data_IF_693446317480
#
_entry.id   IF_693446317480
#
_cell.length_a   1.000
_cell.length_b   1.000
_cell.length_c   1.000
_cell.angle_alpha   90.00
_cell.angle_beta   90.00
_cell.angle_gamma   90.00
#
_symmetry.space_group_name_H-M   'P 1'
#
loop_
_entity.id
_entity.type
_entity.pdbx_description
1 polymer ?
#
# COMPACT_ATOMS: atom_id res chain seq x y z
N UNK A 1 -7.04 21.45 -0.09
CA UNK A 1 -6.98 20.45 -1.90
C UNK A 1 -6.35 19.09 -0.71
N UNK A 2 -7.10 18.39 -0.61
CA UNK A 2 -6.53 16.92 -0.32
C UNK A 2 -6.00 16.26 -1.75
N UNK A 3 -4.45 16.40 -1.72
CA UNK A 3 -4.20 15.96 -3.64
C UNK A 3 -4.63 14.73 -3.53
N UNK A 4 -5.09 14.58 -4.71
CA UNK A 4 -5.90 13.00 -5.19
C UNK A 4 -4.28 12.14 -5.45
N UNK A 5 -4.06 10.93 -4.27
CA UNK A 5 -3.11 10.31 -4.05
C UNK A 5 -3.01 9.57 -5.37
N UNK A 6 -4.54 8.65 -6.08
CA UNK A 6 -3.87 8.15 -7.14
C UNK A 6 -3.24 8.71 -8.22
N UNK A 7 -3.00 10.43 -8.14
CA UNK A 7 -2.28 10.73 -9.70
C UNK A 7 -0.45 10.84 -9.06
N UNK A 8 -0.48 10.28 -8.02
CA UNK A 8 0.64 10.39 -7.02
C UNK A 8 1.58 8.96 -7.97
N UNK A 9 2.99 8.97 -8.30
CA UNK A 9 3.56 7.70 -8.43
C UNK A 9 4.41 7.37 -7.57
N UNK A 10 4.69 8.36 -6.20
CA UNK A 10 5.50 7.42 -5.13
C UNK A 10 4.39 8.23 -3.83
N UNK A 11 4.62 6.93 -3.13
CA UNK A 11 3.68 7.30 -2.12
C UNK A 11 4.00 7.39 -0.57
N UNK A 12 3.67 7.79 0.59
CA UNK A 12 4.08 6.97 2.18
C UNK A 12 3.83 6.08 2.31
N UNK A 13 3.81 5.27 3.14
CA UNK A 13 3.43 4.13 3.81
C UNK A 13 1.95 4.46 4.35
N UNK A 14 1.67 6.16 4.89
CA UNK A 14 0.34 6.00 5.63
C UNK A 14 -0.55 6.48 4.71
N UNK A 15 -0.04 7.08 3.24
CA UNK A 15 -1.19 7.42 1.95
C UNK A 15 -0.83 6.37 1.29
N UNK A 16 -0.28 4.97 1.31
CA UNK A 16 -0.11 3.45 0.74
C UNK A 16 -1.96 2.84 1.46
N UNK A 17 -1.45 3.00 2.75
CA UNK A 17 -2.03 2.79 3.66
C UNK A 17 -3.70 2.59 3.73
N UNK A 18 -4.06 4.32 3.05
CA UNK A 18 -5.20 5.19 2.96
C UNK A 18 -5.60 4.57 1.82
N UNK A 19 -4.95 5.12 1.00
CA UNK A 19 -5.18 4.67 -0.79
C UNK A 19 -5.50 3.28 -0.91
N UNK A 20 -5.17 2.44 -0.86
CA UNK A 20 -5.69 0.67 -0.59
C UNK A 20 -6.06 0.40 0.55
N UNK A 21 -6.52 0.34 1.58
CA UNK A 21 -7.64 0.55 2.16
C UNK A 21 -7.21 -0.70 2.97
N UNK A 22 -5.24 -0.78 3.44
CA UNK A 22 -5.18 -1.61 4.12
C UNK A 22 -5.05 -1.99 5.63
N UNK A 23 -4.49 -3.18 6.15
CA UNK A 23 -4.65 -3.09 7.51
C UNK A 23 -2.85 -2.37 7.77
N UNK A 24 -3.25 -1.16 8.63
CA UNK A 24 -2.04 -0.89 9.11
C UNK A 24 -0.42 -1.80 9.50
N UNK A 25 -1.20 -2.79 10.59
CA UNK A 25 -0.30 -3.95 11.18
C UNK A 25 0.41 -4.71 10.15
N UNK A 26 -0.38 -5.56 9.30
CA UNK A 26 0.26 -6.66 8.42
C UNK A 26 1.02 -5.68 7.34
N UNK A 27 0.17 -4.09 6.62
CA UNK A 27 1.27 -3.28 6.03
C UNK A 27 2.85 -3.11 6.45
N UNK A 28 2.68 -2.82 7.79
CA UNK A 28 4.30 -2.56 8.11
C UNK A 28 4.80 -4.12 8.45
N UNK A 29 4.19 -5.10 9.01
CA UNK A 29 4.84 -6.45 9.34
C UNK A 29 5.40 -6.86 7.73
N UNK A 30 4.47 -6.57 7.03
CA UNK A 30 5.35 -6.87 5.36
C UNK A 30 6.82 -5.55 5.53
N UNK A 31 6.45 -4.74 5.36
CA UNK A 31 7.92 -3.84 5.49
C UNK A 31 8.75 -3.98 5.93
N UNK A 32 9.19 -5.00 7.57
CA UNK A 32 9.80 -4.91 8.39
C UNK A 32 10.52 -6.25 8.15
N UNK A 33 9.67 -7.13 7.41
CA UNK A 33 10.12 -8.74 7.34
C UNK A 33 10.52 -9.25 6.23
N UNK A 34 10.26 -8.55 5.18
CA UNK A 34 10.16 -9.05 3.35
C UNK A 34 11.39 -7.69 3.35
N UNK A 35 12.21 -8.71 2.32
CA UNK A 35 13.51 -8.38 1.39
C UNK A 35 12.99 -7.81 0.15
N UNK A 36 13.78 -7.04 -0.50
CA UNK A 36 13.68 -7.01 -1.77
C UNK A 36 12.00 -7.06 -2.72
N UNK A 37 11.39 -6.00 -1.65
CA UNK A 37 10.11 -5.33 -2.57
C UNK A 37 10.45 -4.44 -3.53
N UNK A 38 9.81 -4.61 -4.22
CA UNK A 38 10.20 -4.13 -5.89
C UNK A 38 9.67 -2.80 -5.89
N UNK A 39 8.16 -2.46 -4.96
CA UNK A 39 7.40 -1.48 -4.81
C UNK A 39 8.47 -0.76 -3.76
N UNK A 40 9.48 -0.94 -3.12
CA UNK A 40 9.67 -0.54 -1.55
C UNK A 40 10.82 0.36 -2.05
N UNK A 41 11.29 1.51 -2.06
CA UNK A 41 12.42 2.92 -2.31
C UNK A 41 12.83 3.20 -0.42
N UNK A 42 13.96 3.31 -0.68
CA UNK A 42 14.52 4.01 0.65
C UNK A 42 14.85 5.62 0.28
N UNK A 43 14.75 6.59 0.85
CA UNK A 43 14.92 8.08 0.51
C UNK A 43 15.74 8.12 2.19
N UNK A 44 16.58 7.81 2.24
CA UNK A 44 17.23 7.93 3.79
C UNK A 44 16.56 7.16 4.82
N UNK A 45 16.13 7.56 6.04
CA UNK A 45 15.34 6.90 6.57
C UNK A 45 14.21 6.73 6.49
N UNK A 46 13.66 7.27 5.58
CA UNK A 46 11.83 7.39 5.07
C UNK A 46 11.80 5.90 4.07
N UNK A 47 11.22 5.18 4.01
CA UNK A 47 10.20 4.49 2.92
C UNK A 47 9.49 4.84 2.44
N UNK A 48 9.56 4.86 1.12
CA UNK A 48 8.62 5.54 -0.28
C UNK A 48 8.21 4.06 -0.75
N UNK A 49 6.98 4.06 -1.41
CA UNK A 49 6.23 3.21 -2.10
C UNK A 49 5.78 3.26 -3.44
N UNK A 50 6.46 3.04 -4.38
CA UNK A 50 6.05 3.08 -5.73
C UNK A 50 4.61 2.27 -6.10
N UNK A 51 3.87 3.36 -6.15
CA UNK A 51 2.42 2.84 -6.39
C UNK A 51 1.42 2.19 -7.04
N UNK A 52 2.68 2.07 -8.53
CA UNK A 52 2.20 0.84 -9.17
C UNK A 52 2.62 -0.39 -9.31
N UNK A 53 3.55 -0.50 -8.64
CA UNK A 53 4.02 -2.20 -8.65
C UNK A 53 3.79 -2.51 -7.38
N UNK A 54 3.01 -1.40 -6.48
CA UNK A 54 2.47 -2.14 -4.94
C UNK A 54 1.40 -2.43 -5.58
N UNK A 55 0.79 -1.77 -6.54
CA UNK A 55 -0.56 -2.32 -6.95
C UNK A 55 -0.61 -3.69 -8.20
N UNK A 56 -0.02 -3.71 -8.42
CA UNK A 56 0.34 -5.19 -9.02
C UNK A 56 0.51 -6.29 -8.11
N UNK A 57 1.64 -5.82 -6.98
CA UNK A 57 1.98 -6.46 -6.04
C UNK A 57 0.37 -7.07 -5.03
N UNK A 58 -0.68 -5.81 -5.06
CA UNK A 58 -1.66 -6.26 -4.09
C UNK A 58 -2.29 -7.19 -4.28
N UNK A 59 -2.58 -6.98 -6.36
CA UNK A 59 -4.11 -7.98 -7.03
C UNK A 59 -3.24 -9.66 -6.11
N UNK A 60 -1.48 -10.15 -6.35
CA UNK A 60 -1.44 -11.50 -5.98
C UNK A 60 -1.71 -11.53 -4.32
N UNK A 61 -1.85 -10.26 -3.86
CA UNK A 61 -2.03 -10.25 -2.36
C UNK A 61 -3.52 -9.77 -1.36
N UNK A 62 -4.53 -9.85 -1.66
CA UNK A 62 -5.48 -9.26 -1.30
C UNK A 62 -5.66 -9.85 0.00
N UNK A 63 -4.79 -10.45 0.94
CA UNK A 63 -5.24 -11.02 2.54
C UNK A 63 -4.33 -9.24 3.05
N UNK A 64 -3.75 -8.21 2.53
CA UNK A 64 -3.28 -7.22 3.44
C UNK A 64 -4.50 -6.30 3.03
N UNK A 65 -5.72 -6.55 2.58
CA UNK A 65 -6.60 -5.66 2.56
C UNK A 65 -7.17 -5.43 3.44
N UNK A 66 -7.96 -4.53 4.49
CA UNK A 66 -8.53 -5.12 5.44
C UNK A 66 -10.11 -5.81 4.97
N UNK A 67 -10.07 -6.65 5.88
CA UNK A 67 -11.93 -7.73 5.46
C UNK A 67 -12.81 -6.43 6.14
N UNK A 68 -13.18 -5.94 5.01
CA UNK A 68 -14.76 -4.93 5.64
C UNK A 68 -15.63 -5.90 6.87
N UNK A 69 -15.55 -5.24 7.78
CA UNK A 69 -17.46 -5.10 8.04
C UNK A 69 -18.29 -4.74 7.36
N UNK A 70 -18.31 -5.93 6.37
CA UNK A 70 -20.24 -5.33 5.41
C UNK A 70 -19.65 -5.45 4.19
N UNK A 71 -19.58 -6.43 3.71
CA UNK A 71 -20.33 -6.28 2.20
C UNK A 71 -20.32 -5.06 1.28
N UNK A 72 -18.75 -4.93 0.64
CA UNK A 72 -18.74 -4.28 -0.83
C UNK A 72 -17.69 -4.51 -1.73
N UNK A 73 -17.62 -5.86 -1.77
CA UNK A 73 -16.55 -6.37 -2.56
C UNK A 73 -17.11 -5.45 -4.43
N UNK A 74 -17.10 -4.54 -4.38
CA UNK A 74 -16.71 -4.17 -5.60
C UNK A 74 -16.92 -2.92 -5.75
N UNK A 75 -15.24 -1.96 -6.03
CA UNK A 75 -14.86 -1.28 -7.02
C UNK A 75 -13.34 -0.79 -6.94
N UNK A 76 -12.56 -1.25 -8.14
CA UNK A 76 -11.39 -1.61 -7.87
C UNK A 76 -11.13 0.29 -8.05
#
# INVERSE_FOLDING_TARGET
MKADLSQKDVLNPLETIELFVLSRRKFYDLLKHNKGLEFLAKYGTRNLIIRTEFEKYLQAHPELRRRGTNGNAERF
#
